data_IF_542674270271
#
_entry.id   IF_542674270271
#
_cell.length_a   1.000
_cell.length_b   1.000
_cell.length_c   1.000
_cell.angle_alpha   90.00
_cell.angle_beta   90.00
_cell.angle_gamma   90.00
#
_symmetry.space_group_name_H-M   'P 1'
#
loop_
_entity.id
_entity.type
_entity.pdbx_description
1 polymer ?
#
# COMPACT_ATOMS: atom_id res chain seq x y z
N UNK A 1 0.55 29.35 2.73
CA UNK A 1 -0.70 29.19 2.48
C UNK A 1 -0.99 27.52 1.96
N UNK A 2 -1.63 26.65 2.35
CA UNK A 2 -2.46 25.41 2.09
C UNK A 2 -1.06 24.33 2.09
N UNK A 3 -1.60 23.03 3.06
CA UNK A 3 -1.03 21.74 3.13
C UNK A 3 -0.72 21.42 1.45
N UNK A 4 0.02 20.92 0.56
CA UNK A 4 -0.15 20.75 -0.75
C UNK A 4 -0.94 18.99 -0.42
N UNK A 5 -1.61 19.12 -1.10
CA UNK A 5 -2.37 17.70 -1.35
C UNK A 5 -1.55 16.55 -1.76
N UNK A 6 -1.49 15.26 -1.33
CA UNK A 6 -0.81 14.15 -1.32
C UNK A 6 -0.66 13.82 -2.95
N UNK A 7 0.61 13.64 -2.90
CA UNK A 7 0.26 13.52 -5.19
C UNK A 7 0.18 12.03 -5.48
N UNK A 8 -0.05 11.14 -4.37
CA UNK A 8 -1.07 9.99 -4.13
C UNK A 8 -2.43 9.51 -3.95
N UNK A 9 -2.97 8.94 -4.79
CA UNK A 9 -4.53 8.53 -4.53
C UNK A 9 -4.26 7.29 -4.13
N UNK A 10 -4.80 6.58 -3.28
CA UNK A 10 -4.81 5.55 -2.95
C UNK A 10 -6.76 4.90 -2.72
N UNK A 11 -6.65 3.81 -2.81
CA UNK A 11 -8.01 3.11 -2.79
C UNK A 11 -8.31 1.77 -2.44
N UNK A 12 -8.76 1.04 -1.99
CA UNK A 12 -9.02 -0.46 -1.54
C UNK A 12 -10.25 -0.64 -1.61
N UNK A 13 -10.33 -2.07 -2.49
CA UNK A 13 -11.57 -2.64 -2.38
C UNK A 13 -11.59 -4.36 -1.37
N UNK A 14 -12.59 -4.52 -0.74
CA UNK A 14 -13.00 -5.93 -0.36
C UNK A 14 -13.85 -6.46 -0.76
N UNK A 15 -13.77 -7.62 -1.51
CA UNK A 15 -14.81 -8.65 -1.99
C UNK A 15 -14.22 -10.01 -1.15
N UNK A 16 -15.65 -10.30 -0.83
CA UNK A 16 -16.10 -11.67 -0.33
C UNK A 16 -15.82 -12.15 -1.28
N UNK A 17 -15.29 -13.56 -1.52
CA UNK A 17 -15.23 -14.57 -2.52
C UNK A 17 -14.99 -15.80 -1.78
N UNK A 18 -16.09 -16.66 -2.50
CA UNK A 18 -16.47 -17.97 -1.58
C UNK A 18 -16.36 -17.71 0.36
N UNK A 19 -15.13 -18.58 0.34
CA UNK A 19 -14.71 -17.80 1.96
C UNK A 19 -13.36 -17.22 2.45
N UNK A 20 -13.16 -16.73 1.36
CA UNK A 20 -11.66 -15.50 1.59
C UNK A 20 -12.09 -13.91 1.31
N UNK A 21 -11.78 -13.52 1.77
CA UNK A 21 -11.46 -12.06 1.22
C UNK A 21 -10.33 -11.71 0.00
N UNK A 22 -10.60 -11.23 -1.01
CA UNK A 22 -10.21 -10.61 -1.75
C UNK A 22 -9.82 -9.04 -1.68
N UNK A 23 -8.63 -8.69 -0.92
CA UNK A 23 -8.30 -6.93 -1.31
C UNK A 23 -7.42 -7.10 -2.36
N UNK A 24 -8.25 -5.59 -3.00
CA UNK A 24 -7.41 -5.16 -4.17
C UNK A 24 -6.82 -3.42 -3.76
N UNK A 25 -5.45 -3.60 -3.57
CA UNK A 25 -5.28 -2.39 -3.37
C UNK A 25 -4.88 -1.58 -4.95
N UNK A 26 -5.16 -0.24 -4.97
CA UNK A 26 -4.51 0.58 -5.86
C UNK A 26 -4.66 2.00 -5.60
N UNK A 27 -3.33 2.28 -6.62
CA UNK A 27 -2.44 3.81 -5.91
C UNK A 27 -2.29 4.09 -7.52
N UNK A 28 -2.67 5.60 -7.68
CA UNK A 28 -2.71 6.86 -8.26
C UNK A 28 -1.51 7.67 -8.75
N UNK A 29 -0.76 8.13 -9.21
CA UNK A 29 -0.05 9.10 -9.35
C UNK A 29 -0.47 9.92 -10.34
N UNK A 30 0.22 11.15 -10.60
CA UNK A 30 -0.17 12.35 -11.79
C UNK A 30 1.04 11.76 -12.27
N UNK A 31 2.32 11.42 -11.66
CA UNK A 31 3.43 11.07 -12.63
C UNK A 31 4.25 9.81 -11.34
N UNK A 32 4.91 8.64 -12.14
CA UNK A 32 5.55 7.67 -11.75
C UNK A 32 6.95 7.92 -11.41
N UNK A 33 7.48 9.08 -12.19
CA UNK A 33 9.03 9.39 -12.71
C UNK A 33 9.56 9.77 -11.23
N UNK A 34 9.24 10.45 -10.58
CA UNK A 34 10.50 10.13 -9.44
C UNK A 34 10.08 9.28 -8.21
N UNK A 35 9.33 8.28 -8.07
CA UNK A 35 9.19 7.64 -7.17
C UNK A 35 10.13 6.61 -7.66
N UNK A 36 11.02 6.07 -6.07
CA UNK A 36 11.83 5.69 -6.41
C UNK A 36 11.82 3.99 -5.59
N UNK A 37 10.93 4.19 -4.69
CA UNK A 37 10.87 2.31 -3.98
C UNK A 37 8.40 2.75 -3.86
N UNK A 38 8.07 1.61 -4.18
CA UNK A 38 7.31 1.42 -3.44
C UNK A 38 7.24 0.22 -2.87
N UNK A 39 6.26 -0.08 -1.62
CA UNK A 39 5.67 -1.30 -1.30
C UNK A 39 4.56 -1.24 -0.78
N UNK A 40 4.43 -2.78 -0.37
CA UNK A 40 3.09 -2.84 1.02
C UNK A 40 3.34 -4.24 1.68
N UNK A 41 3.16 -4.19 3.25
CA UNK A 41 3.56 -4.62 4.45
C UNK A 41 2.77 -4.81 5.35
N UNK A 42 3.13 -5.23 6.65
CA UNK A 42 2.45 -4.65 7.99
C UNK A 42 2.98 -3.50 8.51
N UNK A 43 2.41 -2.98 8.83
CA UNK A 43 2.53 -1.33 10.00
C UNK A 43 3.93 -1.66 10.24
N UNK A 44 4.91 0.07 9.81
CA UNK A 44 6.24 0.04 10.06
C UNK A 44 5.36 0.33 11.52
N UNK A 45 6.26 -0.66 12.24
CA UNK A 45 5.96 -0.43 13.70
C UNK A 45 7.56 0.24 14.48
N UNK A 46 7.16 1.60 14.77
CA UNK A 46 8.16 1.80 15.23
C UNK A 46 7.88 1.67 17.02
N UNK A 47 8.87 0.59 17.25
CA UNK A 47 8.69 0.10 18.90
C UNK A 47 9.02 1.39 19.47
N UNK A 48 8.11 2.67 19.45
CA UNK A 48 8.20 3.82 20.82
C UNK A 48 7.75 2.69 22.45
N UNK A 49 9.11 2.80 23.14
CA UNK A 49 9.18 2.15 24.67
C UNK A 49 7.52 2.45 25.35
N UNK A 50 7.08 3.69 25.16
CA UNK A 50 6.50 4.42 25.73
C UNK A 50 4.71 4.21 25.48
N UNK A 51 4.11 3.35 24.31
CA UNK A 51 3.36 2.43 23.95
C UNK A 51 2.39 1.32 23.44
N UNK A 52 2.34 0.44 24.55
CA UNK A 52 2.22 -0.82 24.16
C UNK A 52 1.03 -0.93 23.48
N UNK A 53 1.60 -1.45 21.82
CA UNK A 53 0.70 -1.65 20.95
C UNK A 53 -0.14 -3.55 20.98
N UNK A 54 -1.32 -4.10 21.29
CA UNK A 54 -1.17 -5.25 21.60
C UNK A 54 -0.66 -5.63 20.06
N UNK A 55 -0.05 -6.85 20.16
CA UNK A 55 0.08 -8.00 19.11
C UNK A 55 -0.98 -8.06 17.95
N UNK A 56 -0.91 -7.90 16.98
CA UNK A 56 -2.15 -8.48 15.99
C UNK A 56 -0.82 -8.81 14.86
N UNK A 57 -1.44 -10.94 14.51
CA UNK A 57 -0.59 -10.95 13.37
C UNK A 57 -1.11 -10.52 12.01
N UNK A 58 -1.75 -9.66 11.53
CA UNK A 58 -1.71 -8.40 10.20
C UNK A 58 -0.45 -7.94 10.32
N UNK A 59 0.31 -7.25 11.81
CA UNK A 59 1.40 -6.82 11.86
C UNK A 59 2.30 -7.07 11.35
N UNK A 60 2.47 -8.74 11.17
CA UNK A 60 3.56 -9.75 10.62
C UNK A 60 3.19 -9.76 9.06
N UNK A 61 3.03 -9.12 8.24
CA UNK A 61 2.61 -8.79 7.07
C UNK A 61 4.23 -8.76 6.16
N UNK A 62 4.69 -9.74 5.35
CA UNK A 62 5.80 -9.89 4.70
C UNK A 62 5.49 -8.09 4.06
N UNK A 63 7.06 -7.69 3.81
CA UNK A 63 6.96 -6.65 2.98
C UNK A 63 6.83 -7.26 1.73
N UNK A 64 5.96 -6.80 0.46
CA UNK A 64 6.28 -7.09 -0.88
C UNK A 64 6.47 -5.53 -1.49
N UNK A 65 7.62 -5.78 -2.10
CA UNK A 65 8.53 -4.67 -3.02
C UNK A 65 7.39 -4.61 -4.21
N UNK A 66 7.31 -3.39 -4.73
CA UNK A 66 6.32 -3.35 -5.90
C UNK A 66 7.15 -2.24 -6.70
N UNK A 67 8.54 -1.65 -6.51
CA UNK A 67 9.14 -0.81 -7.11
C UNK A 67 9.65 -1.49 -8.45
N UNK A 68 9.76 -1.93 -9.02
CA UNK A 68 10.10 -2.54 -10.63
C UNK A 68 8.75 -2.30 -11.44
N UNK A 69 7.29 -2.53 -10.90
CA UNK A 69 6.30 -2.16 -11.26
C UNK A 69 5.87 -1.28 -11.58
N UNK A 70 6.58 -0.35 -10.83
CA UNK A 70 6.05 1.13 -10.76
C UNK A 70 7.09 2.08 -12.06
N UNK A 71 8.28 1.00 -12.45
CA UNK A 71 8.67 1.45 -13.17
C UNK A 71 8.18 1.33 -14.66
N UNK A 72 6.83 0.60 -14.69
CA UNK A 72 6.41 0.29 -16.27
C UNK A 72 5.47 1.18 -16.21
N UNK A 73 5.07 1.80 -15.25
CA UNK A 73 3.43 2.60 -15.27
C UNK A 73 3.71 4.18 -15.90
N UNK A 74 2.61 4.37 -16.71
CA UNK A 74 2.53 5.30 -17.28
C UNK A 74 1.87 6.68 -16.76
N UNK A 75 2.32 7.57 -16.80
CA UNK A 75 1.37 9.09 -16.26
C UNK A 75 -0.02 8.71 -15.80
N UNK A 76 -0.90 8.74 -14.66
CA UNK A 76 -1.81 8.52 -14.13
C UNK A 76 -2.17 7.02 -14.78
N UNK A 77 -1.30 6.20 -14.78
CA UNK A 77 -1.81 4.50 -14.71
C UNK A 77 -2.06 4.41 -13.02
N UNK A 78 -2.76 2.94 -12.74
CA UNK A 78 -2.87 2.57 -11.38
C UNK A 78 -2.04 1.65 -11.15
N UNK A 79 -1.29 1.50 -10.43
CA UNK A 79 -0.63 0.26 -10.13
C UNK A 79 -1.74 -0.63 -8.78
N UNK A 80 -1.25 -1.44 -8.78
CA UNK A 80 -2.60 -2.37 -8.39
C UNK A 80 -1.62 -3.96 -7.75
N UNK A 81 -2.47 -4.61 -6.32
CA UNK A 81 -1.95 -5.16 -5.89
C UNK A 81 -3.29 -6.15 -5.58
N UNK A 82 -2.84 -7.13 -5.70
CA UNK A 82 -4.32 -7.99 -4.61
C UNK A 82 -3.50 -9.50 -4.18
N UNK A 83 -4.11 -9.63 -2.92
CA UNK A 83 -4.30 -10.58 -2.08
C UNK A 83 -5.32 -11.00 -1.18
N UNK A 84 -5.35 -12.22 -0.94
CA UNK A 84 -6.23 -13.11 -0.76
C UNK A 84 -6.06 -13.78 0.71
N UNK A 85 -7.35 -13.23 1.55
CA UNK A 85 -7.42 -14.10 2.92
C UNK A 85 -8.47 -14.60 3.50
#
# INVERSE_FOLDING_TARGET
>A
TGKKDAPFCFRRYFYWQGERWLVIDELQAKSWKSVQSVGIGGDQTSIYVVMSRTFQPGQLQPWVDLSDEVQTLDDYEWLKFEQRF
#
